data_IF_675669410713
#
_entry.id   IF_675669410713
#
_cell.length_a   1.000
_cell.length_b   1.000
_cell.length_c   1.000
_cell.angle_alpha   90.00
_cell.angle_beta   90.00
_cell.angle_gamma   90.00
#
_symmetry.space_group_name_H-M   'P 1'
#
loop_
_entity.id
_entity.type
_entity.pdbx_description
1 polymer ?
#
# COMPACT_ATOMS: atom_id res chain seq x y z
N UNK A 1 18.06 -7.89 12.15
CA UNK A 1 16.77 -8.01 11.98
C UNK A 1 16.42 -9.64 12.73
N UNK A 2 17.14 -10.55 13.35
CA UNK A 2 17.02 -11.23 13.49
C UNK A 2 16.89 -11.81 15.37
N UNK A 3 17.28 -10.41 15.80
CA UNK A 3 17.22 -10.58 17.54
C UNK A 3 16.52 -10.65 18.17
N UNK A 4 15.38 -10.42 17.97
CA UNK A 4 14.02 -10.43 18.51
C UNK A 4 14.29 -12.38 19.56
N UNK A 5 14.32 -11.84 20.81
CA UNK A 5 14.02 -13.34 21.61
C UNK A 5 13.65 -14.62 20.69
N UNK A 6 14.59 -15.39 20.75
CA UNK A 6 13.79 -16.61 20.94
C UNK A 6 13.19 -17.52 22.03
N UNK A 7 12.08 -16.39 21.90
CA UNK A 7 10.93 -17.03 23.00
C UNK A 7 10.58 -18.05 22.09
N UNK A 8 10.13 -19.35 22.72
CA UNK A 8 9.25 -20.20 22.17
C UNK A 8 8.32 -19.54 21.99
N UNK A 9 7.44 -19.95 21.01
CA UNK A 9 6.25 -19.84 20.38
C UNK A 9 5.34 -20.42 21.38
N UNK A 10 4.98 -19.86 22.64
CA UNK A 10 4.56 -20.95 23.35
C UNK A 10 2.42 -20.37 23.10
N UNK A 11 1.62 -21.92 22.78
CA UNK A 11 0.46 -21.13 22.40
C UNK A 11 -0.67 -20.56 23.30
N UNK A 12 0.26 -20.23 24.66
CA UNK A 12 -0.07 -19.08 25.69
C UNK A 12 0.03 -17.77 25.56
N UNK A 13 0.68 -17.33 24.83
CA UNK A 13 1.01 -16.30 24.46
C UNK A 13 0.00 -15.06 24.53
N UNK A 14 -0.36 -14.74 25.24
CA UNK A 14 -1.72 -13.19 25.01
C UNK A 14 -1.40 -12.41 24.54
N UNK A 15 -0.17 -11.92 24.36
CA UNK A 15 0.12 -10.81 23.03
C UNK A 15 -0.30 -11.35 21.80
N UNK A 16 -1.02 -10.46 20.97
CA UNK A 16 -0.81 -10.66 19.68
C UNK A 16 0.44 -10.34 18.65
N UNK A 17 1.00 -9.22 19.27
CA UNK A 17 2.01 -8.78 18.58
C UNK A 17 3.77 -9.44 18.82
N UNK A 18 3.16 -10.10 20.17
CA UNK A 18 4.43 -10.12 20.21
C UNK A 18 4.47 -12.08 19.81
N UNK A 19 3.19 -12.59 19.34
CA UNK A 19 2.79 -13.88 18.42
C UNK A 19 3.49 -13.50 17.44
N UNK A 20 3.16 -12.35 16.52
CA UNK A 20 3.37 -12.31 15.19
C UNK A 20 4.77 -11.94 14.65
N UNK A 21 5.89 -11.72 16.27
CA UNK A 21 7.20 -10.83 16.22
C UNK A 21 7.87 -12.58 16.33
N UNK A 22 7.60 -12.79 17.11
CA UNK A 22 8.34 -14.90 17.66
C UNK A 22 7.83 -15.58 16.20
N UNK A 23 6.70 -15.81 15.50
CA UNK A 23 6.11 -16.66 14.57
C UNK A 23 7.11 -16.18 13.43
N UNK A 24 7.39 -14.34 13.06
CA UNK A 24 7.96 -14.36 11.85
C UNK A 24 9.62 -14.65 12.19
N UNK A 25 10.38 -14.39 13.25
CA UNK A 25 11.74 -14.75 13.57
C UNK A 25 11.88 -16.68 13.49
N UNK A 26 10.93 -16.92 14.04
CA UNK A 26 11.09 -18.50 13.65
C UNK A 26 10.95 -18.93 12.17
N UNK A 27 10.07 -18.56 11.60
CA UNK A 27 9.75 -18.76 9.57
C UNK A 27 10.79 -18.07 9.18
N UNK A 28 11.76 -16.96 9.54
CA UNK A 28 12.49 -16.11 9.15
C UNK A 28 13.91 -17.54 8.49
N UNK A 29 14.13 -17.89 9.77
CA UNK A 29 15.22 -18.93 9.73
C UNK A 29 14.87 -20.12 8.84
N UNK A 30 14.04 -20.25 8.70
CA UNK A 30 13.58 -21.43 8.25
C UNK A 30 13.01 -21.37 6.42
N UNK A 31 12.87 -19.91 6.23
CA UNK A 31 12.88 -19.76 4.58
C UNK A 31 14.00 -20.32 3.86
N UNK A 32 13.74 -20.58 2.83
CA UNK A 32 15.02 -20.49 1.58
C UNK A 32 15.92 -19.32 1.38
N UNK A 33 17.90 -19.47 1.75
CA UNK A 33 18.29 -18.23 2.05
C UNK A 33 18.38 -17.72 3.05
N UNK A 34 17.43 -17.73 3.95
CA UNK A 34 17.31 -16.86 5.56
C UNK A 34 18.19 -16.92 6.21
N UNK A 35 18.82 -18.45 6.60
CA UNK A 35 20.23 -18.59 7.26
C UNK A 35 21.27 -17.57 6.60
N UNK A 36 21.42 -17.60 5.26
CA UNK A 36 22.87 -16.77 4.30
C UNK A 36 22.17 -15.28 4.52
N UNK A 37 21.15 -14.76 4.78
CA UNK A 37 20.58 -13.36 5.08
C UNK A 37 20.21 -13.05 6.55
N UNK A 38 19.85 -14.36 7.01
CA UNK A 38 20.82 -13.55 9.06
C UNK A 38 22.05 -13.69 8.87
N UNK A 39 22.92 -14.46 8.58
CA UNK A 39 24.59 -14.38 8.97
C UNK A 39 25.02 -13.02 7.77
N UNK A 40 24.23 -12.76 6.76
CA UNK A 40 24.64 -11.08 5.95
C UNK A 40 24.31 -10.10 7.07
N UNK A 41 23.26 -9.88 7.62
CA UNK A 41 22.74 -8.77 8.31
C UNK A 41 23.12 -9.14 9.85
N UNK A 42 23.46 -10.00 10.20
CA UNK A 42 24.33 -10.00 11.30
C UNK A 42 25.86 -9.30 11.64
N UNK A 43 26.40 -9.87 10.04
CA UNK A 43 27.54 -9.20 9.80
C UNK A 43 27.55 -7.73 9.59
N UNK A 44 26.54 -7.14 8.54
CA UNK A 44 25.99 -6.23 8.49
C UNK A 44 25.83 -4.93 9.20
N UNK A 45 25.23 -5.42 10.00
CA UNK A 45 24.07 -4.63 10.90
C UNK A 45 25.16 -4.01 11.95
N UNK A 46 26.04 -3.99 12.39
CA UNK A 46 26.98 -3.43 13.33
C UNK A 46 27.72 -1.84 12.34
N UNK A 47 27.87 -2.21 11.47
CA UNK A 47 28.11 -0.98 10.27
C UNK A 47 27.20 -0.37 9.45
N UNK A 48 26.35 -1.13 9.35
CA UNK A 48 24.83 -0.63 8.67
C UNK A 48 24.04 0.77 9.50
N UNK A 49 23.56 0.35 10.79
CA UNK A 49 22.95 0.72 11.97
C UNK A 49 23.62 2.25 12.81
N UNK A 50 24.45 1.95 12.44
CA UNK A 50 25.19 3.19 13.40
C UNK A 50 25.23 3.83 12.14
N UNK A 51 25.33 3.83 10.62
CA UNK A 51 25.24 4.85 9.64
C UNK A 51 23.75 5.67 9.23
N UNK A 52 22.93 4.01 9.61
CA UNK A 52 21.64 5.03 9.27
C UNK A 52 21.04 6.02 10.38
N UNK A 53 21.38 5.11 11.07
CA UNK A 53 21.29 6.33 12.79
C UNK A 53 21.94 7.13 12.28
N UNK A 54 22.86 7.92 11.86
CA UNK A 54 23.70 9.43 11.69
C UNK A 54 22.73 9.85 10.63
N UNK A 55 22.61 9.00 9.29
CA UNK A 55 22.06 9.54 7.84
C UNK A 55 20.54 9.98 8.58
N UNK A 56 19.74 9.17 9.30
CA UNK A 56 18.16 9.93 9.40
C UNK A 56 18.14 11.16 10.83
N UNK A 57 19.23 10.65 11.79
CA UNK A 57 19.09 11.86 12.47
C UNK A 57 19.68 13.30 11.45
N UNK A 58 21.05 13.44 10.84
CA UNK A 58 21.05 14.32 10.10
C UNK A 58 20.18 14.84 9.33
N UNK A 59 19.38 13.92 8.89
CA UNK A 59 17.86 14.81 7.94
C UNK A 59 17.36 15.37 9.03
N UNK A 60 17.07 14.87 10.36
CA UNK A 60 15.59 14.52 10.68
C UNK A 60 15.89 15.61 11.96
N UNK A 61 17.13 15.71 12.80
CA UNK A 61 17.29 15.20 14.15
C UNK A 61 16.69 16.81 14.90
N UNK A 62 17.74 17.73 14.29
CA UNK A 62 17.12 19.35 14.43
C UNK A 62 15.73 19.70 14.12
N UNK A 63 15.32 19.53 12.88
CA UNK A 63 13.86 20.08 12.69
C UNK A 63 13.07 19.04 14.12
N UNK A 64 13.19 18.10 14.21
CA UNK A 64 12.51 17.14 15.07
C UNK A 64 12.43 17.55 16.74
N UNK A 65 13.60 18.24 17.07
CA UNK A 65 14.08 19.12 18.34
C UNK A 65 13.38 19.89 18.94
N UNK A 66 13.65 21.15 17.38
CA UNK A 66 12.30 22.36 17.26
C UNK A 66 11.20 22.07 17.38
N UNK A 67 10.18 20.89 16.87
CA UNK A 67 8.88 20.94 16.90
C UNK A 67 8.03 19.95 18.09
N UNK A 68 9.45 19.13 18.64
CA UNK A 68 8.87 18.53 19.28
C UNK A 68 9.14 18.82 20.90
N UNK A 69 10.58 19.41 21.16
CA UNK A 69 11.48 19.36 22.57
C UNK A 69 12.52 17.87 22.51
N UNK A 70 12.38 17.33 21.56
CA UNK A 70 12.95 15.90 21.84
C UNK A 70 14.59 16.26 21.74
N UNK A 71 15.77 15.97 22.17
CA UNK A 71 16.83 16.49 21.84
C UNK A 71 17.88 15.86 21.09
N UNK A 72 18.43 15.79 20.13
CA UNK A 72 19.18 14.98 18.86
C UNK A 72 20.35 13.73 19.60
N UNK A 73 20.65 13.92 20.70
CA UNK A 73 20.88 13.22 21.35
C UNK A 73 20.54 12.24 22.29
N UNK A 74 19.32 12.62 22.44
CA UNK A 74 17.86 11.69 23.05
C UNK A 74 17.28 10.76 22.02
N UNK A 75 16.62 11.74 20.43
CA UNK A 75 16.96 10.78 19.29
C UNK A 75 17.37 9.84 18.74
N UNK A 76 18.97 9.93 19.21
CA UNK A 76 20.27 8.79 19.02
C UNK A 76 19.67 7.67 19.57
N UNK A 77 19.55 8.09 21.05
CA UNK A 77 19.71 7.14 22.28
C UNK A 77 18.30 5.80 21.72
N UNK A 78 17.27 7.01 21.67
CA UNK A 78 15.77 6.05 21.49
C UNK A 78 16.04 5.25 20.23
N UNK A 79 16.88 5.84 19.10
CA UNK A 79 16.90 5.14 17.97
C UNK A 79 17.66 3.65 17.99
N UNK A 80 18.87 3.95 19.17
CA UNK A 80 19.52 2.69 19.56
C UNK A 80 19.10 1.80 20.03
N UNK A 81 17.96 2.05 21.40
CA UNK A 81 16.97 1.13 21.92
C UNK A 81 15.73 0.31 20.96
N UNK A 82 15.58 1.34 20.53
CA UNK A 82 14.30 0.64 19.76
C UNK A 82 14.94 -0.40 18.25
N UNK A 83 16.28 -0.32 18.12
CA UNK A 83 16.61 -1.32 17.01
C UNK A 83 16.92 -2.39 18.16
N UNK A 84 18.13 -1.87 19.05
CA UNK A 84 18.19 -3.31 19.72
C UNK A 84 16.91 -4.45 20.35
N UNK A 85 15.81 -3.36 21.21
CA UNK A 85 14.73 -3.76 21.96
C UNK A 85 13.74 -4.69 20.72
N UNK A 86 13.71 -4.00 19.87
CA UNK A 86 11.65 -4.01 18.96
C UNK A 86 12.54 -4.28 17.55
N UNK A 87 13.63 -4.34 17.14
CA UNK A 87 14.40 -4.36 15.50
C UNK A 87 13.94 -3.56 14.86
N UNK A 88 13.42 -2.25 15.60
CA UNK A 88 13.11 -1.14 14.54
C UNK A 88 14.29 -0.83 13.83
N UNK A 89 14.16 -0.16 12.61
CA UNK A 89 15.51 0.90 11.90
C UNK A 89 15.17 2.14 12.02
N UNK A 90 15.96 2.52 11.65
CA UNK A 90 15.76 4.61 11.93
C UNK A 90 14.55 5.09 11.00
N UNK A 91 14.67 4.38 9.71
CA UNK A 91 13.70 4.34 8.52
C UNK A 91 12.13 4.54 8.99
N UNK A 92 11.63 3.48 10.41
CA UNK A 92 10.37 3.53 11.15
C UNK A 92 10.37 4.12 12.24
N UNK A 93 11.64 4.06 12.81
CA UNK A 93 11.44 5.45 14.00
C UNK A 93 11.02 6.16 13.84
N UNK A 94 10.98 6.83 12.55
CA UNK A 94 11.21 8.62 12.12
C UNK A 94 9.92 8.14 11.79
N UNK A 95 9.38 7.29 10.76
CA UNK A 95 7.64 7.09 10.13
C UNK A 95 6.59 6.47 11.32
N UNK A 96 7.04 6.08 12.10
CA UNK A 96 6.32 6.13 13.38
C UNK A 96 6.39 7.16 14.19
N UNK A 97 7.14 7.82 14.77
CA UNK A 97 7.42 9.12 15.02
C UNK A 97 7.29 8.30 16.74
N UNK A 98 8.11 7.86 16.69
CA UNK A 98 8.92 6.47 18.12
C UNK A 98 10.43 7.61 18.77
N UNK A 99 10.17 8.89 18.46
CA UNK A 99 10.59 9.67 19.16
C UNK A 99 9.70 10.33 20.25
N UNK A 100 8.90 10.54 20.14
CA UNK A 100 7.44 10.66 21.19
C UNK A 100 7.60 9.76 22.28
N UNK A 101 7.48 10.62 23.40
CA UNK A 101 7.65 9.09 24.49
C UNK A 101 6.41 8.13 24.18
N UNK A 102 5.24 9.02 24.61
CA UNK A 102 4.53 7.70 24.22
C UNK A 102 3.99 6.92 23.38
N UNK A 103 4.52 7.32 22.04
CA UNK A 103 4.62 6.10 21.13
C UNK A 103 5.71 4.92 20.74
N UNK A 104 7.08 5.70 22.05
CA UNK A 104 8.01 4.86 21.97
C UNK A 104 7.72 3.78 23.42
N UNK A 105 6.81 4.12 24.07
CA UNK A 105 6.52 2.75 24.89
C UNK A 105 5.43 1.93 24.23
N UNK A 106 5.17 2.25 23.10
CA UNK A 106 4.42 1.20 21.91
C UNK A 106 4.94 0.78 20.93
N UNK A 107 6.57 1.07 20.84
CA UNK A 107 7.16 0.65 20.23
C UNK A 107 7.47 -0.65 19.78
N UNK A 108 6.98 -1.67 20.30
CA UNK A 108 7.11 -3.30 20.87
C UNK A 108 5.57 -3.85 19.76
N UNK A 109 4.34 -2.86 20.12
CA UNK A 109 3.10 -3.07 19.42
C UNK A 109 3.27 -3.25 17.70
N UNK A 110 4.56 -2.34 16.97
CA UNK A 110 4.39 -1.66 15.91
C UNK A 110 4.35 -3.28 14.74
N UNK A 111 3.85 -3.68 13.71
CA UNK A 111 4.15 -4.56 13.09
C UNK A 111 4.89 -4.15 11.72
N UNK A 112 6.24 -4.33 11.21
CA UNK A 112 6.72 -4.01 10.54
C UNK A 112 7.08 -4.60 9.19
N UNK A 113 6.97 -4.18 7.80
CA UNK A 113 6.48 -4.14 6.64
C UNK A 113 7.31 -5.53 6.36
N UNK A 114 8.53 -6.16 6.89
CA UNK A 114 9.48 -7.25 6.75
C UNK A 114 8.95 -8.33 7.91
N UNK A 115 8.16 -7.94 8.19
CA UNK A 115 6.94 -9.22 9.67
C UNK A 115 5.69 -9.65 8.55
N UNK A 116 5.42 -8.80 7.89
CA UNK A 116 4.15 -8.27 7.64
C UNK A 116 3.97 -9.11 5.77
N UNK A 117 5.24 -8.58 4.74
CA UNK A 117 5.22 -8.89 4.13
C UNK A 117 6.17 -10.17 3.56
N UNK A 118 6.49 -10.22 4.40
CA UNK A 118 7.76 -11.42 4.57
C UNK A 118 7.37 -12.48 4.67
N UNK A 119 8.43 -13.45 5.49
CA UNK A 119 7.99 -15.07 5.55
C UNK A 119 6.57 -15.18 6.18
N UNK A 120 6.19 -14.66 7.45
CA UNK A 120 4.96 -14.48 7.81
C UNK A 120 3.63 -14.62 6.96
N UNK A 121 3.44 -13.32 6.04
CA UNK A 121 2.64 -13.09 5.35
C UNK A 121 2.46 -14.40 4.16
N UNK A 122 3.58 -14.98 4.07
CA UNK A 122 3.85 -16.26 3.14
C UNK A 122 3.25 -17.73 3.59
N UNK A 123 3.66 -17.52 4.97
CA UNK A 123 2.33 -18.61 5.55
C UNK A 123 0.66 -18.08 5.67
N UNK A 124 0.35 -17.07 5.70
CA UNK A 124 -1.30 -16.95 5.41
C UNK A 124 -1.25 -16.50 3.71
N UNK A 125 -0.41 -16.58 2.93
CA UNK A 125 -0.80 -16.67 1.36
C UNK A 125 -1.11 -18.54 0.66
N UNK A 126 -1.67 -18.80 0.22
CA UNK A 126 -1.49 -20.18 -0.71
C UNK A 126 -0.30 -20.27 -1.20
N UNK A 127 0.28 -21.12 -0.95
CA UNK A 127 1.22 -21.74 -2.36
C UNK A 127 1.20 -21.18 -3.15
N UNK A 128 -0.03 -21.68 -3.99
CA UNK A 128 -0.16 -21.60 -5.33
C UNK A 128 -1.24 -21.30 -5.66
N UNK A 129 -1.95 -19.96 -5.34
CA UNK A 129 -3.02 -19.91 -5.21
C UNK A 129 -3.79 -19.58 -6.76
N UNK A 130 -4.84 -20.17 -6.71
CA UNK A 130 -5.65 -20.26 -8.45
C UNK A 130 -6.08 -18.96 -9.15
N UNK A 131 -5.71 -17.87 -8.64
CA UNK A 131 -5.35 -16.67 -8.91
C UNK A 131 -4.46 -16.13 -9.27
N UNK A 132 -4.32 -15.05 -10.14
CA UNK A 132 -3.43 -14.19 -10.65
C UNK A 132 -3.24 -12.81 -10.71
N UNK A 133 -3.77 -12.62 -9.09
CA UNK A 133 -4.12 -11.03 -8.74
C UNK A 133 -3.32 -9.55 -9.43
N UNK A 134 -2.11 -10.13 -9.26
CA UNK A 134 -0.93 -9.14 -9.90
C UNK A 134 -0.60 -8.83 -11.54
N UNK A 135 -1.29 -9.90 -11.77
CA UNK A 135 -1.73 -9.51 -13.45
C UNK A 135 -2.88 -8.86 -13.77
N UNK A 136 -2.98 -7.45 -14.31
CA UNK A 136 -4.03 -6.83 -14.22
C UNK A 136 -5.21 -7.13 -15.36
N UNK A 137 -4.59 -7.98 -16.45
CA UNK A 137 -5.44 -8.34 -17.44
C UNK A 137 -6.32 -9.32 -16.57
N UNK A 138 -5.69 -10.64 -16.06
CA UNK A 138 -6.59 -11.23 -15.39
C UNK A 138 -7.53 -11.25 -14.05
N UNK A 139 -6.99 -9.58 -13.44
CA UNK A 139 -7.25 -9.25 -12.30
C UNK A 139 -8.92 -8.88 -12.95
N UNK A 140 -8.64 -8.00 -14.37
CA UNK A 140 -9.37 -6.65 -14.25
C UNK A 140 -10.98 -7.82 -15.29
N UNK A 141 -10.57 -8.93 -16.09
CA UNK A 141 -11.39 -10.25 -16.60
C UNK A 141 -11.63 -11.07 -15.23
N UNK A 142 -11.22 -11.47 -14.19
CA UNK A 142 -11.74 -12.09 -13.10
C UNK A 142 -13.11 -11.54 -11.84
N UNK A 143 -12.02 -10.15 -12.18
CA UNK A 143 -13.54 -9.24 -11.56
C UNK A 143 -15.06 -9.16 -12.15
N UNK A 144 -14.67 -8.96 -13.73
CA UNK A 144 -16.06 -8.51 -14.60
C UNK A 144 -16.60 -10.17 -14.61
N UNK A 145 -15.90 -11.37 -14.42
CA UNK A 145 -16.33 -12.75 -14.42
C UNK A 145 -17.34 -12.72 -13.06
N UNK A 146 -16.94 -12.09 -11.94
CA UNK A 146 -17.35 -12.20 -11.09
C UNK A 146 -18.27 -10.82 -10.06
N UNK A 147 -18.86 -10.47 -11.29
CA UNK A 147 -20.00 -9.07 -11.13
C UNK A 147 -18.75 -7.96 -10.07
N UNK A 148 -17.81 -7.73 -9.85
CA UNK A 148 -17.32 -7.20 -9.15
C UNK A 148 -16.85 -5.79 -9.94
N UNK A 149 -17.17 -4.37 -9.72
CA UNK A 149 -16.92 -3.39 -10.30
C UNK A 149 -15.65 -3.12 -10.24
N UNK A 150 -14.67 -3.09 -11.07
CA UNK A 150 -13.30 -2.59 -11.08
C UNK A 150 -12.71 -2.35 -12.32
N UNK A 151 -11.67 -1.87 -12.60
CA UNK A 151 -11.26 -0.92 -13.88
C UNK A 151 -11.19 -1.78 -15.10
N UNK A 152 -11.81 -1.81 -15.99
CA UNK A 152 -11.27 -2.70 -17.55
C UNK A 152 -10.18 -2.54 -18.23
N UNK A 153 -9.80 -3.54 -18.67
CA UNK A 153 -9.04 -3.37 -19.33
C UNK A 153 -9.30 -3.25 -21.45
N UNK A 154 -9.39 -2.29 -21.72
CA UNK A 154 -9.66 -1.98 -23.55
C UNK A 154 -8.67 -2.85 -24.57
N UNK A 155 -7.17 -2.59 -24.21
CA UNK A 155 -6.21 -2.90 -24.91
C UNK A 155 -5.18 -3.35 -24.13
N UNK A 156 -4.78 -5.14 -24.53
CA UNK A 156 -3.47 -5.51 -23.71
C UNK A 156 -2.78 -5.78 -25.24
N UNK A 157 -1.73 -5.08 -24.97
CA UNK A 157 -0.25 -4.63 -26.01
C UNK A 157 0.94 -5.43 -25.54
N UNK A 158 1.36 -6.47 -26.37
CA UNK A 158 2.57 -7.13 -26.11
C UNK A 158 3.29 -7.80 -27.24
N UNK A 159 4.57 -7.78 -26.98
CA UNK A 159 5.71 -8.17 -28.06
C UNK A 159 5.02 -7.62 -30.17
N UNK A 160 4.90 -6.16 -29.74
CA UNK A 160 4.72 -5.52 -31.35
C UNK A 160 2.68 -5.87 -31.36
N UNK A 161 2.57 -6.89 -30.72
CA UNK A 161 0.63 -6.85 -31.10
C UNK A 161 -0.51 -6.47 -30.02
N UNK A 162 -1.53 -6.21 -30.40
CA UNK A 162 -2.87 -6.62 -29.40
C UNK A 162 -3.41 -7.56 -29.43
N UNK A 163 -3.16 -7.86 -28.39
CA UNK A 163 -3.65 -9.54 -27.56
C UNK A 163 -5.15 -8.99 -27.41
N UNK A 164 -5.67 -10.70 -26.96
CA UNK A 164 -7.36 -10.28 -26.29
C UNK A 164 -7.19 -10.19 -24.79
N UNK A 165 -8.33 -9.38 -24.87
CA UNK A 165 -8.19 -8.65 -23.83
C UNK A 165 -10.10 -8.31 -23.35
N UNK A 166 -10.64 -8.25 -21.84
CA UNK A 166 -12.25 -8.15 -22.28
C UNK A 166 -13.04 -7.56 -23.12
N UNK A 167 -12.32 -6.41 -23.69
CA UNK A 167 -13.01 -5.63 -25.16
C UNK A 167 -11.95 -6.71 -25.92
N UNK A 168 -13.34 -6.35 -27.08
CA UNK A 168 -12.60 -7.08 -28.56
C UNK A 168 -12.10 -5.69 -29.70
N UNK A 169 -11.57 -4.67 -29.09
CA UNK A 169 -11.42 -3.45 -29.48
C UNK A 169 -9.77 -3.87 -30.31
N UNK A 170 -9.65 -3.49 -31.43
CA UNK A 170 -8.24 -3.22 -32.01
C UNK A 170 -7.99 -1.81 -32.40
N UNK A 171 -8.72 -0.71 -32.02
CA UNK A 171 -8.10 0.74 -31.79
C UNK A 171 -8.16 1.03 -30.39
N UNK A 172 -7.22 2.46 -30.12
CA UNK A 172 -7.57 3.13 -29.16
C UNK A 172 -9.19 3.56 -29.18
N UNK A 173 -9.63 3.42 -27.78
CA UNK A 173 -11.21 4.45 -27.72
C UNK A 173 -11.54 6.16 -27.79
N UNK A 174 -12.71 6.28 -27.90
CA UNK A 174 -12.75 7.80 -27.89
C UNK A 174 -12.96 8.37 -26.26
N UNK A 175 -12.29 8.50 -25.74
CA UNK A 175 -12.06 8.73 -24.32
C UNK A 175 -10.96 9.03 -23.93
N UNK A 176 -10.27 9.54 -22.62
CA UNK A 176 -9.08 9.81 -22.07
C UNK A 176 -8.51 8.46 -21.31
N UNK A 177 -7.01 7.90 -21.51
CA UNK A 177 -6.76 6.77 -21.42
C UNK A 177 -5.89 6.87 -20.44
N UNK A 178 -5.43 5.95 -19.49
CA UNK A 178 -4.99 5.62 -18.68
C UNK A 178 -4.00 4.56 -19.21
N UNK A 179 -2.90 4.75 -19.64
CA UNK A 179 -1.66 3.47 -20.06
C UNK A 179 -0.27 2.79 -18.68
N UNK A 180 -0.61 1.37 -18.81
CA UNK A 180 0.35 1.26 -17.47
C UNK A 180 1.07 -0.03 -17.86
N UNK A 181 2.34 -0.48 -17.32
CA UNK A 181 2.71 -1.75 -17.41
C UNK A 181 1.60 -2.92 -16.79
N UNK A 182 1.26 -3.91 -17.87
CA UNK A 182 0.49 -5.07 -17.26
C UNK A 182 1.11 -5.76 -16.08
N UNK A 183 2.21 -5.93 -15.38
CA UNK A 183 3.28 -6.05 -14.19
C UNK A 183 3.82 -5.29 -13.86
N UNK A 184 3.91 -5.23 -12.41
CA UNK A 184 4.59 -4.15 -11.74
C UNK A 184 3.75 -3.03 -10.79
N UNK A 185 4.29 -2.29 -9.73
CA UNK A 185 3.51 -1.89 -8.59
C UNK A 185 4.09 -0.17 -8.87
N UNK A 186 3.48 0.41 -7.67
CA UNK A 186 4.39 1.66 -7.25
C UNK A 186 3.40 3.06 -9.09
N UNK A 187 3.06 2.48 -9.27
CA UNK A 187 2.32 3.02 -10.80
C UNK A 187 4.12 3.72 -11.83
N UNK A 188 4.88 3.30 -11.59
CA UNK A 188 5.92 3.52 -12.52
C UNK A 188 5.69 3.54 -13.80
N UNK A 189 6.10 4.06 -14.81
CA UNK A 189 5.86 3.62 -16.48
C UNK A 189 3.98 4.20 -16.60
N UNK A 190 3.49 4.83 -15.65
CA UNK A 190 1.72 5.04 -15.98
C UNK A 190 2.13 6.37 -16.44
N UNK A 191 1.18 6.31 -17.63
CA UNK A 191 1.10 7.80 -18.68
C UNK A 191 -0.31 8.00 -18.79
N UNK A 192 -0.99 9.17 -18.63
CA UNK A 192 -2.15 9.61 -19.18
C UNK A 192 -2.26 10.40 -20.50
N UNK A 193 -3.57 9.98 -21.06
CA UNK A 193 -3.46 10.46 -22.17
C UNK A 193 -4.94 11.30 -22.59
N UNK A 194 -5.12 12.54 -22.48
CA UNK A 194 -6.60 13.17 -22.80
C UNK A 194 -7.20 12.95 -24.07
N UNK A 195 -8.27 12.69 -24.39
CA UNK A 195 -8.56 12.69 -25.99
C UNK A 195 -9.08 14.22 -26.18
N UNK A 196 -8.67 14.85 -26.98
CA UNK A 196 -9.24 16.58 -27.26
C UNK A 196 -9.81 16.76 -28.38
N UNK A 197 -9.54 16.08 -29.15
CA UNK A 197 -10.15 16.16 -30.85
C UNK A 197 -10.13 14.70 -31.33
N UNK A 198 -11.35 14.60 -32.41
CA UNK A 198 -11.25 13.66 -33.13
C UNK A 198 -9.87 13.20 -33.65
N UNK A 199 -9.49 11.64 -32.80
CA UNK A 199 -8.87 11.18 -33.49
C UNK A 199 -7.30 11.76 -33.14
N UNK A 200 -6.98 12.53 -32.02
CA UNK A 200 -6.17 12.75 -31.20
C UNK A 200 -5.96 12.83 -29.53
N UNK A 201 -5.10 12.75 -29.31
CA UNK A 201 -5.06 12.65 -27.70
C UNK A 201 -3.54 13.45 -27.70
N UNK A 202 -3.35 13.62 -25.99
CA UNK A 202 -2.99 14.83 -25.40
C UNK A 202 -2.41 14.46 -24.03
N UNK A 203 -0.77 13.70 -23.96
CA UNK A 203 -0.39 13.68 -22.61
C UNK A 203 -0.43 14.84 -22.06
N UNK A 204 0.17 14.67 -20.22
CA UNK A 204 0.56 15.50 -19.45
C UNK A 204 1.41 16.35 -19.80
N UNK A 205 2.52 16.14 -20.51
CA UNK A 205 3.66 17.21 -21.29
C UNK A 205 3.11 18.06 -22.19
N UNK A 206 1.77 17.73 -22.68
CA UNK A 206 1.32 18.88 -23.74
C UNK A 206 1.58 18.38 -25.15
N UNK A 207 2.00 16.86 -25.53
CA UNK A 207 2.13 16.24 -26.71
C UNK A 207 1.36 15.95 -27.08
N UNK A 208 0.80 16.13 -28.20
CA UNK A 208 -0.33 16.00 -29.40
C UNK A 208 -0.31 15.24 -30.30
N UNK A 209 -0.77 14.03 -30.14
CA UNK A 209 -0.78 13.00 -31.56
C UNK A 209 -2.02 12.03 -32.23
N UNK A 210 -2.01 11.78 -33.30
CA UNK A 210 -3.07 11.10 -33.61
C UNK A 210 -3.41 9.66 -32.89
N UNK A 211 -4.46 8.92 -32.95
CA UNK A 211 -4.83 7.72 -32.69
C UNK A 211 -3.95 6.86 -33.06
N UNK A 212 -3.56 6.64 -34.34
CA UNK A 212 -2.78 6.16 -35.04
C UNK A 212 -1.72 6.29 -34.89
N UNK A 213 -0.90 7.56 -34.50
CA UNK A 213 0.59 7.59 -34.09
C UNK A 213 0.42 6.99 -32.24
N UNK A 214 0.31 7.56 -31.87
CA UNK A 214 0.12 6.91 -30.65
C UNK A 214 0.18 5.40 -30.04
N UNK A 215 -0.99 4.61 -31.26
CA UNK A 215 -1.19 3.07 -30.83
C UNK A 215 0.24 2.96 -31.88
N UNK A 216 0.87 2.97 -32.48
CA UNK A 216 2.17 2.39 -32.94
C UNK A 216 2.89 2.76 -32.37
N UNK A 217 2.91 3.70 -31.93
CA UNK A 217 4.03 4.19 -30.81
C UNK A 217 4.14 3.10 -29.09
N UNK A 218 3.09 3.04 -28.78
CA UNK A 218 2.44 1.78 -27.90
C UNK A 218 2.61 -0.03 -28.37
N UNK A 219 2.86 0.28 -29.42
CA UNK A 219 2.74 -1.32 -30.35
C UNK A 219 4.08 -1.43 -30.06
N UNK A 220 5.28 -0.67 -30.39
CA UNK A 220 6.57 -0.49 -30.90
C UNK A 220 7.20 -0.69 -29.44
N UNK A 221 7.01 -0.20 -28.49
CA UNK A 221 6.79 -0.08 -26.73
C UNK A 221 6.99 -1.26 -26.41
N UNK A 222 5.88 -2.08 -26.75
CA UNK A 222 5.67 -3.14 -26.45
C UNK A 222 6.40 -4.31 -26.64
N UNK A 223 7.18 -4.05 -27.79
CA UNK A 223 8.70 -4.99 -27.58
C UNK A 223 9.14 -5.36 -26.91
N UNK A 224 9.42 -4.39 -25.72
CA UNK A 224 10.14 -4.49 -24.45
C UNK A 224 9.54 -5.20 -23.58
N UNK A 225 8.54 -4.94 -23.41
CA UNK A 225 7.34 -5.11 -22.00
C UNK A 225 5.86 -4.77 -22.29
N UNK A 226 4.83 -5.56 -21.49
CA UNK A 226 3.76 -5.47 -21.67
C UNK A 226 3.03 -4.70 -21.35
N UNK A 227 1.96 -3.92 -21.92
CA UNK A 227 1.30 -2.52 -21.73
C UNK A 227 -0.58 -2.70 -21.66
N UNK A 228 -0.86 -2.35 -21.00
CA UNK A 228 -2.67 -2.18 -20.76
C UNK A 228 -3.21 -0.92 -20.77
N UNK A 229 -4.03 -0.57 -21.68
CA UNK A 229 -4.87 0.49 -21.65
C UNK A 229 -5.91 0.32 -21.24
N UNK A 230 -6.55 1.38 -20.44
CA UNK A 230 -7.73 1.13 -19.32
C UNK A 230 -8.15 2.72 -19.83
N UNK A 231 -9.74 3.15 -19.71
CA UNK A 231 -9.88 4.14 -19.18
C UNK A 231 -9.81 4.87 -18.38
N UNK A 232 -9.40 6.10 -18.71
CA UNK A 232 -8.96 7.17 -17.39
C UNK A 232 -10.19 7.13 -16.14
N UNK A 233 -10.28 6.98 -15.49
CA UNK A 233 -11.23 7.70 -14.14
C UNK A 233 -11.26 8.41 -13.61
N UNK A 234 -12.24 9.04 -13.41
CA UNK A 234 -11.71 10.24 -12.52
C UNK A 234 -12.75 10.50 -11.51
N UNK A 235 -11.97 11.25 -9.77
CA UNK A 235 -12.51 11.06 -9.14
C UNK A 235 -13.71 11.80 -8.89
N UNK A 236 -14.79 11.30 -7.66
CA UNK A 236 -15.88 12.19 -7.10
C UNK A 236 -15.98 13.66 -7.14
N UNK A 237 -16.94 14.75 -8.14
CA UNK A 237 -16.70 16.23 -7.54
C UNK A 237 -15.78 16.35 -6.12
N UNK A 238 -16.51 15.73 -5.43
CA UNK A 238 -16.58 15.91 -3.79
C UNK A 238 -14.86 16.02 -3.47
N UNK A 239 -14.38 14.91 -4.31
CA UNK A 239 -12.72 15.13 -3.66
C UNK A 239 -11.75 15.77 -4.97
N UNK A 240 -12.38 16.96 -5.78
CA UNK A 240 -11.73 17.31 -6.53
C UNK A 240 -10.32 18.50 -6.05
N UNK A 241 -11.19 18.94 -5.14
CA UNK A 241 -9.73 19.94 -4.65
C UNK A 241 -8.85 19.35 -4.04
N UNK A 242 -9.12 18.30 -3.47
CA UNK A 242 -7.78 17.68 -2.49
C UNK A 242 -6.93 16.28 -3.42
N UNK A 243 -7.58 15.92 -4.97
CA UNK A 243 -6.99 15.49 -5.67
C UNK A 243 -6.01 16.17 -6.77
N UNK A 244 -5.73 16.75 -6.78
CA UNK A 244 -4.93 17.55 -7.52
C UNK A 244 -4.84 16.57 -9.12
N UNK A 245 -5.90 16.41 -9.83
CA UNK A 245 -6.34 15.68 -11.18
C UNK A 245 -5.62 14.26 -11.16
N UNK A 246 -5.07 13.87 -9.82
CA UNK A 246 -4.71 12.44 -9.92
C UNK A 246 -5.83 11.65 -9.49
N UNK A 247 -5.82 10.42 -9.65
CA UNK A 247 -6.96 9.78 -9.07
C UNK A 247 -6.42 8.99 -7.62
N UNK A 248 -7.13 9.38 -6.59
CA UNK A 248 -7.65 9.40 -5.22
C UNK A 248 -8.07 7.68 -4.74
N UNK A 249 -7.66 7.62 -3.34
CA UNK A 249 -7.65 5.90 -3.79
C UNK A 249 -7.92 5.98 -2.03
N UNK A 250 -9.11 4.67 -1.52
CA UNK A 250 -8.92 4.13 0.15
C UNK A 250 -8.34 3.02 -0.42
N UNK A 251 -6.76 2.86 0.63
CA UNK A 251 -6.53 1.42 0.73
C UNK A 251 -7.56 0.96 1.65
N UNK A 252 -8.10 0.18 1.40
CA UNK A 252 -9.09 -0.87 2.48
C UNK A 252 -8.00 -1.99 2.71
N UNK A 253 -7.88 -2.49 4.14
CA UNK A 253 -7.26 -3.79 4.31
C UNK A 253 -8.78 -4.53 5.17
N UNK A 254 -8.53 -5.94 3.70
CA UNK A 254 -9.57 -7.19 4.45
C UNK A 254 -8.49 -8.29 4.86
N UNK A 255 -9.26 -8.68 5.97
CA UNK A 255 -8.80 -10.30 6.27
C UNK A 255 -9.87 -11.17 6.41
N UNK A 256 -9.66 -12.28 6.28
CA UNK A 256 -10.53 -13.55 7.20
C UNK A 256 -10.76 -13.33 8.29
N UNK A 257 -12.25 -13.87 9.08
CA UNK A 257 -12.51 -13.52 10.04
C UNK A 257 -12.60 -14.64 10.90
N UNK A 258 -12.89 -15.27 12.00
CA UNK A 258 -13.13 -16.40 12.56
C UNK A 258 -14.21 -17.08 11.63
N UNK A 259 -14.99 -16.77 10.97
CA UNK A 259 -16.00 -17.51 10.06
C UNK A 259 -15.71 -17.66 8.60
N UNK A 260 -14.35 -17.09 8.24
CA UNK A 260 -13.98 -17.30 7.39
C UNK A 260 -14.47 -15.87 5.99
N UNK A 261 -15.07 -14.96 6.57
CA UNK A 261 -15.50 -13.99 6.00
C UNK A 261 -14.89 -12.88 5.77
N UNK A 262 -14.49 -12.02 4.67
CA UNK A 262 -13.84 -10.58 4.48
C UNK A 262 -14.52 -9.59 5.62
N UNK A 263 -13.75 -9.22 6.72
CA UNK A 263 -13.71 -8.02 7.57
C UNK A 263 -12.90 -6.85 7.29
N UNK A 264 -13.19 -6.04 7.46
CA UNK A 264 -12.63 -4.67 6.86
C UNK A 264 -11.92 -4.09 7.67
N UNK A 265 -11.19 -3.98 8.21
CA UNK A 265 -10.40 -3.76 9.52
C UNK A 265 -9.40 -2.08 9.67
N UNK A 266 -8.98 -2.02 8.56
CA UNK A 266 -7.93 -0.80 8.13
C UNK A 266 -8.34 0.09 7.24
N UNK A 267 -8.27 1.13 6.74
CA UNK A 267 -8.32 1.80 5.86
C UNK A 267 -7.66 3.29 6.05
N UNK A 268 -7.17 3.37 4.38
CA UNK A 268 -6.10 4.68 4.68
C UNK A 268 -6.18 5.76 3.25
N UNK A 269 -7.02 6.87 3.32
CA UNK A 269 -7.10 7.75 2.29
C UNK A 269 -6.24 7.81 1.32
N UNK A 270 -5.79 7.93 0.29
CA UNK A 270 -4.46 8.52 -0.65
C UNK A 270 -5.03 9.48 -1.40
N UNK A 271 -4.19 10.48 -1.78
CA UNK A 271 -3.85 11.12 -2.54
C UNK A 271 -2.83 11.63 -3.01
N UNK A 272 -2.40 12.45 -4.15
CA UNK A 272 -1.49 12.89 -4.74
C UNK A 272 -1.33 14.55 -4.55
N UNK A 273 0.12 15.15 -4.32
CA UNK A 273 0.53 16.28 -3.81
C UNK A 273 1.17 17.25 -5.13
N UNK A 274 1.49 16.77 -5.98
CA UNK A 274 2.17 16.87 -7.30
C UNK A 274 1.48 17.76 -8.45
N UNK A 275 2.20 18.87 -8.82
CA UNK A 275 1.09 19.13 -10.26
C UNK A 275 1.39 18.24 -11.50
N UNK A 276 0.70 17.50 -11.39
CA UNK A 276 0.64 16.54 -13.27
C UNK A 276 1.37 14.93 -12.51
N UNK A 277 0.78 15.06 -11.26
CA UNK A 277 1.16 13.40 -10.59
C UNK A 277 0.17 12.68 -10.84
N UNK A 278 0.64 11.42 -11.86
CA UNK A 278 -0.59 10.25 -12.20
C UNK A 278 -1.08 9.17 -11.30
N UNK A 279 -0.48 9.51 -10.07
CA UNK A 279 -0.20 8.10 -8.99
C UNK A 279 -0.58 8.75 -7.89
N UNK A 280 -1.41 8.45 -7.03
CA UNK A 280 -1.47 8.65 -5.48
C UNK A 280 -0.66 8.17 -4.51
N UNK A 281 0.80 7.06 -5.27
CA UNK A 281 2.04 6.88 -4.18
C UNK A 281 2.54 7.17 -2.84
N UNK A 282 1.73 6.51 -1.63
CA UNK A 282 2.00 6.92 -0.53
C UNK A 282 4.12 7.12 -0.58
N UNK A 283 4.71 5.83 -0.94
CA UNK A 283 5.57 5.93 -1.02
C UNK A 283 6.46 6.73 -1.54
N UNK A 284 6.15 7.48 -2.93
CA UNK A 284 6.36 8.02 -3.61
C UNK A 284 6.56 10.23 -3.70
N UNK A 285 5.95 9.97 -2.23
CA UNK A 285 5.62 11.39 -1.72
C UNK A 285 4.52 12.12 -2.05
N UNK A 286 3.08 11.02 -1.95
CA UNK A 286 1.69 11.14 -1.55
C UNK A 286 1.51 11.15 -0.26
N UNK A 287 0.30 11.90 -0.33
CA UNK A 287 -0.54 12.25 1.01
C UNK A 287 -1.06 10.63 1.44
N UNK A 288 -1.49 10.32 2.90
CA UNK A 288 -2.13 9.50 3.44
C UNK A 288 -2.53 10.49 4.92
N UNK A 289 -4.31 10.24 4.87
CA UNK A 289 -5.14 10.29 5.85
C UNK A 289 -5.95 8.76 6.60
N UNK A 290 -5.99 8.76 8.33
CA UNK A 290 -6.58 7.83 8.74
C UNK A 290 -8.38 8.96 8.28
N UNK A 291 -8.82 7.36 7.83
CA UNK A 291 -10.71 7.57 7.87
C UNK A 291 -11.53 7.13 8.72
N UNK A 292 -12.13 7.82 9.76
CA UNK A 292 -12.79 7.25 10.05
C UNK A 292 -13.66 6.01 9.76
N UNK A 293 -14.36 4.74 10.15
CA UNK A 293 -14.53 3.61 10.22
C UNK A 293 -16.14 3.34 9.81
N UNK A 294 -16.40 4.00 10.65
CA UNK A 294 -17.89 4.24 11.28
C UNK A 294 -18.45 5.37 9.89
N UNK A 295 -18.06 6.30 10.44
CA UNK A 295 -18.41 7.88 9.72
C UNK A 295 -17.55 7.93 7.96
N UNK A 296 -16.69 8.03 7.70
CA UNK A 296 -16.15 8.00 6.21
C UNK A 296 -15.20 8.94 6.68
N UNK A 297 -15.48 10.19 7.49
CA UNK A 297 -14.73 11.12 8.22
C UNK A 297 -12.92 11.02 8.02
N UNK A 298 -12.23 11.74 7.05
CA UNK A 298 -10.78 12.00 7.40
C UNK A 298 -10.52 12.78 8.60
N UNK A 299 -9.02 12.19 8.37
CA UNK A 299 -7.92 13.02 9.43
C UNK A 299 -7.34 14.39 9.10
N UNK A 300 -6.13 14.44 9.78
CA UNK A 300 -5.05 15.11 9.34
C UNK A 300 -3.84 13.74 7.75
N UNK A 301 -3.88 14.24 7.44
CA UNK A 301 -2.64 14.02 6.36
C UNK A 301 -1.35 13.94 6.52
N UNK A 302 -0.90 12.34 6.28
CA UNK A 302 0.86 12.63 6.62
C UNK A 302 1.10 12.22 5.15
N UNK A 303 2.65 12.36 4.87
CA UNK A 303 3.62 11.84 3.81
C UNK A 303 4.26 10.55 4.74
N UNK A 304 5.13 9.73 4.52
CA UNK A 304 5.78 9.12 4.94
C UNK A 304 6.66 9.71 6.03
N UNK A 305 6.70 10.42 6.17
CA UNK A 305 7.65 11.39 7.69
C UNK A 305 8.87 11.12 7.49
N UNK A 306 9.77 10.88 6.86
CA UNK A 306 11.03 10.24 6.74
C UNK A 306 12.31 11.53 6.53
N UNK A 307 11.56 12.65 5.93
CA UNK A 307 12.53 13.94 6.05
C UNK A 307 12.04 15.08 6.68
N UNK A 308 12.47 16.13 6.50
CA UNK A 308 12.08 17.50 7.59
C UNK A 308 11.03 18.09 7.35
N UNK A 309 10.95 18.13 5.72
CA UNK A 309 10.01 19.24 5.25
C UNK A 309 8.30 18.11 5.57
N UNK A 310 8.57 16.95 5.91
CA UNK A 310 7.75 15.73 5.70
C UNK A 310 7.22 15.77 6.90
N UNK A 311 5.67 15.52 7.04
CA UNK A 311 5.05 15.10 8.31
C UNK A 311 3.57 15.50 8.02
N UNK A 312 2.76 15.76 9.48
CA UNK A 312 1.40 16.05 9.43
C UNK A 312 0.77 17.43 8.45
N UNK A 313 -0.27 17.43 7.91
CA UNK A 313 -1.12 18.65 7.58
C UNK A 313 -2.31 18.28 7.22
N UNK A 314 -2.78 19.56 8.20
CA UNK A 314 -4.29 19.83 7.79
C UNK A 314 -5.38 20.23 6.97
N UNK A 315 -3.96 20.69 5.75
CA UNK A 315 -4.38 21.71 4.89
C UNK A 315 -3.77 21.00 3.50
N UNK A 316 -4.43 20.42 2.42
CA UNK A 316 -3.87 19.77 1.04
C UNK A 316 -2.93 20.77 0.79
N UNK A 317 -1.28 20.69 0.42
CA UNK A 317 -0.55 21.72 0.21
C UNK A 317 -0.38 22.73 -0.77
N UNK A 318 -1.75 22.30 -1.96
CA UNK A 318 -1.51 22.99 -3.33
C UNK A 318 -3.16 23.71 -3.21
N UNK A 319 -3.89 23.43 -2.94
CA UNK A 319 -5.44 23.51 -3.08
C UNK A 319 -5.38 24.67 -1.56
N UNK A 320 -4.80 24.32 -0.55
CA UNK A 320 -5.39 24.87 0.80
C UNK A 320 -6.24 24.99 1.72
N UNK A 321 -7.04 23.74 0.74
CA UNK A 321 -8.18 23.19 1.51
C UNK A 321 -8.06 22.39 2.71
N UNK A 322 -8.85 22.46 4.00
CA UNK A 322 -8.85 21.52 5.21
C UNK A 322 -9.53 20.04 4.37
N UNK A 323 -8.46 19.17 5.17
CA UNK A 323 -9.00 17.85 5.42
C UNK A 323 -10.05 17.79 6.51
N UNK A 324 -10.01 18.05 7.54
CA UNK A 324 -10.62 18.16 8.77
C UNK A 324 -12.13 18.17 8.44
N UNK A 325 -13.02 17.19 8.66
CA UNK A 325 -14.22 17.26 8.69
C UNK A 325 -15.20 16.62 7.33
N UNK A 326 -14.22 16.73 6.17
CA UNK A 326 -14.64 15.67 5.33
C UNK A 326 -15.15 14.25 5.16
N UNK A 327 -16.40 13.72 4.51
CA UNK A 327 -16.73 12.92 4.65
C UNK A 327 -16.09 12.16 3.03
N UNK A 328 -16.00 11.07 2.84
CA UNK A 328 -15.70 10.39 1.74
C UNK A 328 -17.06 9.82 1.21
N UNK A 329 -18.04 10.38 -0.03
CA UNK A 329 -18.89 9.64 -1.25
C UNK A 329 -18.51 8.25 -0.68
N UNK A 330 -19.87 8.14 -0.96
CA UNK A 330 -20.18 6.58 -0.92
C UNK A 330 -19.29 5.78 0.02
N UNK A 331 -19.17 6.07 1.19
CA UNK A 331 -18.12 5.10 2.75
C UNK A 331 -18.61 3.65 2.79
N UNK A 332 -19.86 3.75 2.41
CA UNK A 332 -20.04 2.51 3.07
C UNK A 332 -20.10 1.21 2.17
N UNK A 333 -20.21 1.56 0.92
CA UNK A 333 -20.25 1.26 0.05
C UNK A 333 -18.86 0.76 -0.61
N UNK A 334 -17.82 1.45 -0.45
CA UNK A 334 -16.64 1.29 -0.72
C UNK A 334 -15.89 0.21 0.21
N UNK A 335 -16.72 -0.03 1.48
CA UNK A 335 -16.39 -1.29 2.30
C UNK A 335 -16.90 -2.30 1.73
N UNK A 336 -17.85 -1.93 1.27
CA UNK A 336 -18.70 -3.58 1.13
C UNK A 336 -18.00 -3.87 -0.29
N UNK A 337 -18.10 -3.17 -1.47
CA UNK A 337 -17.05 -3.50 -2.52
C UNK A 337 -15.76 -4.00 -2.33
N UNK A 338 -15.31 -3.73 -0.91
CA UNK A 338 -14.00 -4.30 -0.81
C UNK A 338 -14.06 -5.73 -0.20
N UNK A 339 -15.13 -5.99 0.74
CA UNK A 339 -15.07 -7.02 1.35
C UNK A 339 -15.69 -8.42 -0.01
N UNK A 340 -16.59 -7.71 -0.69
CA UNK A 340 -17.56 -8.41 -2.05
C UNK A 340 -16.15 -8.90 -2.80
N UNK A 341 -15.11 -7.90 -2.93
CA UNK A 341 -13.89 -8.49 -3.76
C UNK A 341 -13.54 -9.81 -3.50
N UNK A 342 -13.08 -9.69 -1.93
CA UNK A 342 -12.22 -10.33 -1.25
C UNK A 342 -13.27 -11.82 -0.80
N UNK A 343 -14.31 -11.85 -1.22
CA UNK A 343 -15.29 -12.76 -1.16
C UNK A 343 -14.80 -13.91 -2.89
N UNK A 344 -14.89 -13.20 -3.86
CA UNK A 344 -14.56 -13.90 -4.67
C UNK A 344 -12.81 -14.60 -4.82
N UNK A 345 -11.88 -13.78 -4.19
CA UNK A 345 -10.87 -14.66 -3.83
C UNK A 345 -10.93 -15.54 -2.73
N UNK A 346 -11.08 -16.94 -2.79
CA UNK A 346 -11.27 -17.81 -1.46
C UNK A 346 -10.09 -18.16 -0.88
N UNK A 347 -9.28 -18.18 -1.67
CA UNK A 347 -7.54 -18.57 -1.32
C UNK A 347 -6.56 -17.53 -0.49
N UNK A 348 -7.38 -16.20 -1.02
CA UNK A 348 -6.64 -15.47 -0.04
C UNK A 348 -6.73 -14.77 1.48
N UNK A 349 -6.18 -14.74 2.67
CA UNK A 349 -6.48 -14.72 3.70
C UNK A 349 -6.76 -13.03 4.13
N UNK A 350 -5.59 -12.03 3.00
CA UNK A 350 -6.00 -11.25 3.67
C UNK A 350 -5.25 -10.05 2.10
N UNK A 351 -6.19 -9.49 1.45
CA UNK A 351 -5.76 -8.48 0.55
C UNK A 351 -6.00 -7.11 0.95
N UNK A 352 -4.95 -6.00 0.52
CA UNK A 352 -5.06 -4.73 0.61
C UNK A 352 -5.90 -4.02 -0.47
N UNK A 353 -7.23 -3.50 -0.48
CA UNK A 353 -7.89 -2.95 -2.17
C UNK A 353 -7.81 -1.69 -2.26
N UNK A 354 -7.28 -1.00 -3.33
CA UNK A 354 -7.20 0.17 -3.64
C UNK A 354 -8.76 0.76 -4.46
N UNK A 355 -9.29 1.24 -4.11
CA UNK A 355 -10.87 1.87 -4.12
C UNK A 355 -10.37 3.35 -4.40
N UNK A 356 -11.16 3.70 -5.54
CA UNK A 356 -11.63 5.32 -6.12
C UNK A 356 -12.95 5.37 -5.92
N UNK A 357 -13.47 6.53 -5.71
CA UNK A 357 -14.68 6.96 -5.62
C UNK A 357 -15.27 7.84 -6.51
N UNK A 358 -15.93 7.46 -7.65
CA UNK A 358 -16.05 7.65 -9.17
C UNK A 358 -17.23 8.75 -9.06
N UNK A 359 -18.11 9.53 -9.88
CA UNK A 359 -19.59 10.25 -9.73
C UNK A 359 -20.34 9.08 -9.63
N UNK A 360 -20.20 8.19 -10.62
CA UNK A 360 -21.33 6.90 -10.04
C UNK A 360 -21.13 5.64 -9.07
N UNK A 361 -20.24 5.71 -8.12
CA UNK A 361 -19.76 5.47 -6.92
C UNK A 361 -18.49 4.28 -6.86
N UNK A 362 -18.12 3.30 -5.79
CA UNK A 362 -16.76 3.00 -5.76
C UNK A 362 -16.13 2.04 -6.96
N UNK A 363 -15.35 2.21 -7.22
CA UNK A 363 -14.58 1.06 -7.81
C UNK A 363 -13.31 0.52 -7.77
N UNK A 364 -12.95 -0.60 -7.86
CA UNK A 364 -11.85 -1.34 -8.07
C UNK A 364 -10.75 -0.93 -8.44
N UNK A 365 -9.56 -0.31 -8.28
CA UNK A 365 -8.29 -0.12 -9.06
C UNK A 365 -7.43 -1.30 -9.01
N UNK A 366 -7.04 -1.70 -8.18
CA UNK A 366 -6.61 -3.30 -7.89
C UNK A 366 -6.20 -3.49 -6.48
N UNK A 367 -6.45 -4.97 -6.26
CA UNK A 367 -5.95 -5.75 -5.50
C UNK A 367 -4.18 -6.32 -5.31
N UNK A 368 -4.17 -5.99 -3.72
CA UNK A 368 -3.15 -6.39 -3.45
C UNK A 368 -2.89 -7.30 -2.51
N UNK A 369 -2.99 -8.46 -2.95
CA UNK A 369 -2.28 -9.76 -2.37
C UNK A 369 -1.33 -10.26 -0.95
N UNK A 370 -0.33 -8.76 -0.73
CA UNK A 370 0.68 -8.45 -0.24
C UNK A 370 0.49 -7.31 0.34
N UNK A 371 -0.38 -6.82 1.22
CA UNK A 371 -0.58 -5.70 1.72
C UNK A 371 0.04 -5.04 2.61
N UNK A 372 0.86 -3.88 2.81
CA UNK A 372 2.20 -3.16 3.50
C UNK A 372 0.65 -2.55 4.55
N UNK A 373 1.11 -2.75 6.13
CA UNK A 373 0.27 -1.98 7.36
C UNK A 373 1.06 -0.80 7.78
N UNK A 374 2.36 -0.61 6.95
CA UNK A 374 2.82 0.86 7.79
C UNK A 374 2.08 1.60 7.12
N UNK A 375 1.87 2.27 6.05
CA UNK A 375 0.30 3.40 5.77
C UNK A 375 -0.37 3.24 7.25
N UNK A 376 -1.15 2.17 7.41
CA UNK A 376 -2.23 2.20 8.49
C UNK A 376 -1.80 2.56 9.57
N UNK A 377 -0.67 2.46 10.01
CA UNK A 377 0.11 2.79 11.54
C UNK A 377 0.49 3.94 11.12
N UNK A 378 0.87 4.55 10.33
CA UNK A 378 1.16 5.83 10.44
C UNK A 378 0.15 6.76 10.04
N UNK A 379 -0.57 6.69 9.49
CA UNK A 379 -2.03 7.75 9.31
C UNK A 379 -2.66 7.61 10.68
N UNK A 380 -3.58 5.80 11.47
CA UNK A 380 -4.05 5.98 12.36
C UNK A 380 -2.96 6.59 13.90
N UNK A 381 -1.78 6.59 13.91
CA UNK A 381 -0.71 7.11 14.69
C UNK A 381 -0.93 6.19 15.96
N UNK A 382 -0.82 4.94 15.24
CA UNK A 382 -0.99 3.88 16.60
C UNK A 382 -0.63 2.91 15.96
N UNK A 383 0.16 1.48 16.83
CA UNK A 383 0.88 0.35 16.66
C UNK A 383 -0.35 -0.19 15.87
N UNK A 384 -0.87 -1.46 15.44
CA UNK A 384 -1.52 -2.38 15.12
C UNK A 384 -1.72 -3.96 16.02
N UNK A 385 -0.60 -4.26 16.22
CA UNK A 385 0.16 -5.04 17.21
C UNK A 385 -0.76 -5.64 18.35
N UNK A 386 -1.95 -4.93 18.72
CA UNK A 386 -3.07 -5.15 19.62
C UNK A 386 -4.54 -4.46 19.30
N UNK A 387 -4.35 -4.73 17.93
CA UNK A 387 -5.58 -4.23 17.36
C UNK A 387 -6.41 -5.31 16.48
N UNK A 388 -7.89 -5.39 16.00
CA UNK A 388 -8.82 -6.67 15.27
C UNK A 388 -7.84 -7.08 14.34
N UNK A 389 -7.16 -6.46 13.51
CA UNK A 389 -5.99 -6.66 11.91
C UNK A 389 -5.20 -7.97 12.99
N UNK A 390 -4.32 -7.66 14.29
CA UNK A 390 -3.47 -8.97 14.64
C UNK A 390 -4.01 -9.73 15.66
N UNK A 391 -5.33 -9.78 15.87
CA UNK A 391 -5.97 -10.99 15.92
C UNK A 391 -6.02 -11.63 15.37
N UNK A 392 -6.88 -10.96 14.05
CA UNK A 392 -7.17 -12.22 12.63
C UNK A 392 -5.94 -13.01 12.32
N UNK A 393 -5.13 -11.76 12.28
CA UNK A 393 -3.58 -12.70 11.52
C UNK A 393 -2.98 -13.47 12.82
N UNK A 394 -3.58 -13.67 14.21
CA UNK A 394 -2.68 -14.67 14.90
C UNK A 394 -3.98 -15.88 14.84
N UNK A 395 -5.13 -15.53 14.46
CA UNK A 395 -5.92 -16.74 14.55
C UNK A 395 -5.94 -17.35 13.18
N UNK A 396 -5.60 -17.00 11.85
CA UNK A 396 -5.09 -17.31 11.13
C UNK A 396 -3.72 -17.98 10.91
N UNK A 397 -3.19 -17.64 11.39
CA UNK A 397 -1.56 -18.14 11.33
C UNK A 397 -1.38 -19.44 12.50
N UNK A 398 -2.34 -19.56 13.65
CA UNK A 398 -2.78 -20.57 14.69
C UNK A 398 -3.30 -21.64 13.62
N UNK A 399 -4.53 -21.38 13.01
CA UNK A 399 -5.23 -22.15 11.79
C UNK A 399 -4.15 -23.04 10.66
N UNK A 400 -3.46 -22.27 10.26
CA UNK A 400 -2.17 -22.83 9.50
C UNK A 400 -0.97 -24.12 9.92
N UNK A 401 -0.85 -23.36 11.02
CA UNK A 401 0.00 -24.16 12.16
C UNK A 401 -0.43 -25.51 12.57
N UNK A 402 -1.79 -25.63 12.38
CA UNK A 402 -2.20 -26.79 13.44
C UNK A 402 -3.07 -27.72 11.63
N UNK A 403 -2.74 -27.49 10.79
CA UNK A 403 -3.13 -27.92 9.14
C UNK A 403 -1.68 -28.18 8.96
N UNK A 404 -0.69 -27.81 9.27
CA UNK A 404 0.81 -28.27 8.66
C UNK A 404 1.03 -29.55 9.88
N UNK A 405 0.79 -29.93 10.93
CA UNK A 405 1.00 -30.88 11.41
C UNK A 405 0.15 -32.11 11.45
N UNK A 406 -1.01 -31.98 10.88
CA UNK A 406 -1.54 -33.16 10.50
C UNK A 406 -0.98 -33.75 8.76
#
# INVERSE_FOLDING_TARGET
MALRRFGQVNSATTDNSEFIHAYFAKSFWRFPGGIIRGILTLILWPIALPLAIALFTFWNGKAIAERSGVSVAQQIYLQIVAAFKNSIAPFWFYMFELYLPERNKQSSEYLLAHETIGPAFSALQPQKPDDNMPDKVWFAAYCAKHNIRAVPVFLYLSAGEILPALSQATILPDCDLFIKPRQGNGGHNAERWDFVAPDHYQNSAGLLVSRDALLQTLLEQSLTGDFIIQPRVVNHPALADISNDALSTVRVFTIRDEQGEPEATNVAFRMAIGKNSVVDNFHQGGLAAAVNMATGQIGAASDIGIKPAMGWRDVHPVSGVKFKDRVLPYWFEVLELARNAHRAFPDRIMVGWDVAMLHDGPMIIEGNGKPDLDIHQRVERAPLGKTRVAELIVFNLKKQIQRTKV
#
